data_IF_658082106581
#
_entry.id   IF_658082106581
#
_cell.length_a   1.000
_cell.length_b   1.000
_cell.length_c   1.000
_cell.angle_alpha   90.00
_cell.angle_beta   90.00
_cell.angle_gamma   90.00
#
_symmetry.space_group_name_H-M   'P 1'
#
loop_
_entity.id
_entity.type
_entity.pdbx_description
1 polymer ?
#
# COMPACT_ATOMS: atom_id res chain seq x y z
N UNK A 1 -7.47 -8.16 -13.85
CA UNK A 1 -8.08 -8.19 -13.15
C UNK A 1 -8.04 -7.05 -12.19
N UNK A 2 -7.52 -5.87 -12.09
CA UNK A 2 -7.51 -4.64 -11.68
C UNK A 2 -8.77 -3.80 -11.57
N UNK A 3 -10.06 -4.05 -12.48
CA UNK A 3 -11.36 -3.84 -12.91
C UNK A 3 -12.01 -4.46 -12.06
N UNK A 4 -11.74 -6.02 -12.33
CA UNK A 4 -12.42 -6.80 -11.52
C UNK A 4 -12.78 -7.08 -10.18
N UNK A 5 -11.49 -6.52 -9.63
CA UNK A 5 -11.40 -6.47 -8.37
C UNK A 5 -11.34 -4.99 -7.38
N UNK A 6 -11.65 -4.30 -8.22
CA UNK A 6 -11.69 -2.71 -7.77
C UNK A 6 -10.35 -2.68 -6.74
N UNK A 7 -9.20 -3.14 -7.50
CA UNK A 7 -7.95 -2.95 -6.62
C UNK A 7 -7.44 -1.61 -6.12
N UNK A 8 -6.82 -2.01 -4.64
CA UNK A 8 -5.91 -0.89 -4.23
C UNK A 8 -4.77 -1.20 -4.12
N UNK A 9 -3.89 -0.93 -3.90
CA UNK A 9 -2.27 -1.10 -3.49
C UNK A 9 -1.37 0.39 -2.95
N UNK A 10 -0.38 0.12 -2.99
CA UNK A 10 0.59 1.07 -2.26
C UNK A 10 0.66 2.66 -2.37
N UNK A 11 -0.28 3.19 -3.73
CA UNK A 11 -0.49 4.62 -4.25
C UNK A 11 -1.85 4.65 -4.15
N UNK A 12 -2.59 3.62 -3.21
CA UNK A 12 -4.27 4.17 -3.38
C UNK A 12 -4.63 5.21 -2.23
N UNK A 13 -3.53 5.29 -0.99
CA UNK A 13 -3.79 6.45 -0.25
C UNK A 13 -4.39 7.95 -0.51
N UNK A 14 -3.31 8.12 -1.80
CA UNK A 14 -2.84 9.77 -2.51
C UNK A 14 -4.08 9.50 -3.89
N UNK A 15 -3.97 8.65 -4.93
CA UNK A 15 -4.01 8.73 -6.16
C UNK A 15 -5.72 7.89 -6.15
N UNK A 16 -6.02 7.28 -5.58
CA UNK A 16 -7.37 6.52 -4.85
C UNK A 16 -7.62 5.09 -5.55
N UNK A 17 -8.27 4.28 -5.44
CA UNK A 17 -8.33 2.87 -5.99
C UNK A 17 -8.66 3.34 -7.28
N UNK A 18 -9.23 1.53 -8.07
CA UNK A 18 -9.05 1.68 -9.90
C UNK A 18 -10.52 1.96 -9.75
N UNK A 19 -11.37 2.15 -8.85
CA UNK A 19 -12.97 3.06 -9.25
C UNK A 19 -12.85 4.47 -9.69
N UNK A 20 -11.88 4.94 -8.73
CA UNK A 20 -11.89 6.43 -8.66
C UNK A 20 -10.81 6.85 -10.11
N UNK A 21 -9.98 5.94 -11.06
CA UNK A 21 -9.12 5.81 -11.75
C UNK A 21 -9.82 5.74 -13.17
N UNK A 22 -11.17 4.68 -13.21
CA UNK A 22 -11.55 4.05 -14.21
C UNK A 22 -12.75 5.25 -14.75
N UNK A 23 -12.57 5.37 -16.22
CA UNK A 23 -14.00 6.53 -16.68
C UNK A 23 -14.84 5.66 -17.57
N UNK A 24 -14.20 4.55 -18.41
CA UNK A 24 -15.08 3.57 -19.25
C UNK A 24 -14.93 2.38 -18.87
N UNK A 25 -15.97 1.24 -19.43
CA UNK A 25 -14.85 -0.02 -19.93
C UNK A 25 -15.98 -0.68 -21.42
N UNK A 26 -15.10 -1.28 -21.86
CA UNK A 26 -16.00 -2.57 -22.32
C UNK A 26 -16.32 -3.49 -22.31
N UNK A 27 -17.33 -4.60 -22.34
CA UNK A 27 -17.35 -5.61 -21.35
C UNK A 27 -18.04 -6.36 -22.44
N UNK A 28 -17.77 -7.81 -22.56
CA UNK A 28 -18.38 -8.78 -23.09
C UNK A 28 -19.58 -9.99 -21.98
N UNK A 29 -21.23 -9.39 -21.68
CA UNK A 29 -21.99 -10.23 -21.09
C UNK A 29 -21.80 -11.61 -21.03
N UNK A 30 -23.06 -12.57 -20.15
CA UNK A 30 -22.56 -13.85 -20.48
C UNK A 30 -23.34 -14.42 -21.67
N UNK A 31 -24.43 -13.29 -22.64
CA UNK A 31 -24.91 -13.72 -23.43
C UNK A 31 -24.02 -13.24 -24.71
N UNK A 32 -22.96 -12.87 -24.59
CA UNK A 32 -21.81 -12.75 -25.71
C UNK A 32 -22.18 -11.14 -26.33
N UNK A 33 -22.85 -10.71 -25.62
CA UNK A 33 -23.82 -9.50 -26.19
C UNK A 33 -22.19 -8.10 -25.30
N UNK A 34 -21.76 -7.11 -26.39
CA UNK A 34 -20.73 -5.95 -26.19
C UNK A 34 -21.41 -5.02 -25.73
N UNK A 35 -20.96 -4.81 -24.52
CA UNK A 35 -21.47 -3.56 -23.80
C UNK A 35 -20.47 -2.33 -23.56
N UNK A 36 -20.95 -1.06 -23.33
CA UNK A 36 -20.11 -0.12 -23.38
C UNK A 36 -20.37 0.96 -22.38
N UNK A 37 -19.98 1.02 -21.25
CA UNK A 37 -20.11 1.98 -20.36
C UNK A 37 -19.27 3.02 -19.79
N UNK A 38 -19.49 4.17 -19.12
CA UNK A 38 -19.00 5.48 -19.27
C UNK A 38 -17.69 6.10 -20.76
N UNK A 39 -16.60 6.56 -20.36
CA UNK A 39 -16.54 7.34 -21.86
C UNK A 39 -15.10 8.34 -21.35
N UNK A 40 -15.13 8.98 -22.11
CA UNK A 40 -13.94 10.05 -22.10
C UNK A 40 -14.25 10.96 -21.23
N UNK A 41 -15.42 11.15 -20.55
CA UNK A 41 -15.85 12.17 -19.83
C UNK A 41 -16.36 12.04 -18.27
N UNK A 42 -16.65 12.90 -16.83
CA UNK A 42 -16.46 12.16 -15.95
C UNK A 42 -18.05 12.05 -15.55
N UNK A 43 -18.92 12.53 -16.20
CA UNK A 43 -20.76 12.46 -16.30
C UNK A 43 -21.45 10.83 -17.03
N UNK A 44 -21.76 10.24 -16.37
CA UNK A 44 -22.40 8.95 -16.75
C UNK A 44 -24.27 9.00 -16.86
N UNK A 45 -25.13 9.17 -17.77
CA UNK A 45 -26.54 9.37 -18.05
C UNK A 45 -27.05 8.14 -17.35
N UNK A 46 -27.61 8.25 -16.04
CA UNK A 46 -29.11 7.47 -15.46
C UNK A 46 -27.59 6.46 -14.43
N UNK A 47 -28.12 5.28 -14.17
CA UNK A 47 -27.51 4.77 -12.98
C UNK A 47 -26.09 4.75 -13.82
N UNK A 48 -25.16 4.59 -12.19
CA UNK A 48 -23.77 4.24 -11.93
C UNK A 48 -23.86 2.54 -12.34
N UNK A 49 -24.02 2.26 -13.84
CA UNK A 49 -23.18 0.75 -13.81
C UNK A 49 -21.59 0.84 -14.16
N UNK A 50 -20.91 2.19 -14.57
CA UNK A 50 -19.59 1.65 -14.48
C UNK A 50 -18.92 1.65 -13.07
N UNK A 51 -19.52 1.97 -11.85
CA UNK A 51 -19.51 1.74 -10.41
C UNK A 51 -20.02 0.13 -10.29
N UNK A 52 -21.00 -0.45 -10.44
CA UNK A 52 -21.49 -1.88 -10.21
C UNK A 52 -20.81 -2.60 -10.88
N UNK A 53 -19.94 -2.52 -12.29
CA UNK A 53 -18.94 -3.48 -12.81
C UNK A 53 -17.71 -3.71 -12.37
N UNK A 54 -17.27 -2.29 -11.71
CA UNK A 54 -16.15 -2.32 -11.26
C UNK A 54 -15.96 -3.29 -9.69
N UNK A 55 -15.00 -3.82 -9.47
CA UNK A 55 -15.14 -4.91 -8.42
C UNK A 55 -16.41 -6.33 -8.44
N UNK A 56 -16.78 -6.12 -9.60
CA UNK A 56 -17.65 -7.60 -9.77
C UNK A 56 -16.94 -8.77 -10.14
N UNK A 57 -15.53 -8.91 -9.69
CA UNK A 57 -15.25 -10.20 -9.50
C UNK A 57 -15.12 -10.92 -11.01
N UNK A 58 -15.48 -10.91 -12.26
CA UNK A 58 -15.94 -10.98 -13.43
C UNK A 58 -17.35 -11.82 -13.77
N UNK A 59 -18.59 -11.76 -12.83
CA UNK A 59 -19.78 -12.28 -12.17
C UNK A 59 -20.36 -11.63 -12.81
N UNK A 60 -20.10 -10.39 -13.41
CA UNK A 60 -21.35 -10.00 -14.61
C UNK A 60 -21.03 -9.71 -16.10
N UNK A 61 -19.85 -9.69 -16.29
CA UNK A 61 -19.12 -10.17 -17.72
C UNK A 61 -17.69 -9.95 -17.84
N UNK A 62 -17.26 -9.67 -18.52
CA UNK A 62 -15.72 -10.46 -18.73
C UNK A 62 -14.89 -8.62 -19.64
N UNK A 63 -14.18 -8.16 -18.69
CA UNK A 63 -13.42 -6.33 -19.80
C UNK A 63 -12.88 -6.68 -20.14
N UNK A 64 -13.18 -5.63 -21.24
CA UNK A 64 -12.25 -5.99 -22.57
C UNK A 64 -11.50 -4.50 -23.13
N UNK A 65 -11.78 -3.71 -22.76
CA UNK A 65 -11.00 -2.30 -22.74
C UNK A 65 -11.37 -1.18 -21.60
N UNK A 66 -10.56 -0.64 -21.41
CA UNK A 66 -11.19 0.22 -20.14
C UNK A 66 -9.93 1.67 -20.91
N UNK A 67 -10.77 2.36 -19.92
CA UNK A 67 -10.63 4.16 -20.41
C UNK A 67 -10.07 4.56 -18.65
N UNK A 68 -8.98 5.25 -18.54
CA UNK A 68 -8.71 5.65 -17.39
C UNK A 68 -8.12 7.07 -17.34
N UNK A 69 -8.46 7.89 -16.27
CA UNK A 69 -8.11 8.73 -15.88
C UNK A 69 -5.92 8.44 -16.29
N UNK A 70 -5.53 9.71 -17.04
CA UNK A 70 -4.05 10.28 -16.95
C UNK A 70 -4.16 10.99 -15.72
N UNK A 71 -2.73 10.86 -14.83
CA UNK A 71 -2.20 12.19 -14.09
C UNK A 71 -0.62 12.06 -14.86
N UNK A 72 -0.12 13.77 -14.57
CA UNK A 72 0.97 13.86 -14.64
C UNK A 72 2.35 13.27 -13.99
N UNK A 73 3.25 12.73 -14.49
CA UNK A 73 3.96 12.02 -13.61
C UNK A 73 4.81 12.76 -12.84
N UNK A 74 4.76 12.95 -11.00
CA UNK A 74 5.45 13.61 -10.34
C UNK A 74 6.92 13.89 -10.67
N UNK A 75 7.58 15.33 -10.96
CA UNK A 75 8.92 15.70 -11.19
C UNK A 75 9.74 15.03 -10.41
N UNK A 76 9.21 14.49 -8.97
CA UNK A 76 10.47 13.69 -7.87
C UNK A 76 9.88 13.37 -6.87
N UNK A 77 10.60 11.97 -7.21
CA UNK A 77 9.71 11.03 -6.35
C UNK A 77 11.12 10.00 -5.15
N UNK A 78 10.70 10.57 -3.75
CA UNK A 78 11.82 10.04 -2.57
C UNK A 78 10.94 8.86 -1.62
N UNK A 79 11.46 7.99 -1.69
CA UNK A 79 11.52 7.52 -0.09
C UNK A 79 12.28 7.43 0.98
N UNK A 80 11.66 7.46 2.26
CA UNK A 80 12.31 7.38 3.85
C UNK A 80 12.00 5.78 3.94
N UNK A 81 12.82 5.24 4.67
CA UNK A 81 12.90 3.83 5.20
C UNK A 81 13.16 4.11 6.45
N UNK A 82 12.09 3.66 7.34
CA UNK A 82 12.18 4.38 8.90
C UNK A 82 12.03 2.79 9.92
N UNK A 83 12.77 2.58 10.60
CA UNK A 83 13.01 1.46 11.61
C UNK A 83 12.30 1.66 13.05
N UNK A 84 11.58 0.91 13.83
CA UNK A 84 10.99 1.61 15.15
C UNK A 84 10.94 -0.04 15.75
N UNK A 85 11.13 0.29 17.10
CA UNK A 85 11.77 -0.81 18.41
C UNK A 85 10.27 -1.31 18.85
N UNK A 86 9.07 -0.94 17.91
CA UNK A 86 7.77 -1.54 18.40
C UNK A 86 7.04 -1.21 16.52
N UNK A 87 5.69 -2.21 16.95
CA UNK A 87 4.68 -2.06 16.00
C UNK A 87 4.04 -1.12 16.09
N UNK A 88 3.59 -0.60 17.30
CA UNK A 88 2.15 0.32 17.87
C UNK A 88 3.59 1.43 17.98
N UNK A 89 4.90 1.99 17.62
CA UNK A 89 5.16 3.10 17.51
C UNK A 89 4.48 3.53 16.19
N UNK A 90 5.46 2.46 15.39
CA UNK A 90 5.86 2.46 14.13
C UNK A 90 4.03 2.71 13.92
N UNK A 91 2.72 1.60 13.72
CA UNK A 91 1.34 2.67 13.76
C UNK A 91 1.07 3.71 14.43
N UNK A 92 1.62 4.21 15.27
CA UNK A 92 1.58 6.06 15.97
C UNK A 92 2.04 6.87 14.86
N UNK A 93 3.33 6.64 14.43
CA UNK A 93 3.85 7.40 13.40
C UNK A 93 2.86 7.61 11.80
N UNK A 94 2.48 6.65 11.71
CA UNK A 94 1.24 6.97 10.87
C UNK A 94 0.23 7.14 11.08
N UNK A 95 -0.21 7.60 11.97
CA UNK A 95 -1.30 7.87 12.52
C UNK A 95 -1.30 9.72 12.20
N UNK A 96 0.42 9.93 13.24
CA UNK A 96 0.75 10.94 13.25
C UNK A 96 0.97 11.70 12.20
N UNK A 97 1.89 10.74 10.97
CA UNK A 97 1.68 11.63 9.79
C UNK A 97 0.40 12.04 8.70
N UNK A 98 -0.34 11.36 8.99
CA UNK A 98 -1.68 11.67 8.29
C UNK A 98 -2.74 12.69 8.94
N UNK A 99 -2.12 12.62 10.56
CA UNK A 99 -2.67 13.37 11.30
C UNK A 99 -2.49 14.84 10.99
N UNK A 100 -1.05 15.20 10.68
CA UNK A 100 -0.88 16.22 9.92
C UNK A 100 -1.16 16.71 8.71
N UNK A 101 -2.11 16.08 8.63
CA UNK A 101 -2.05 16.64 6.81
C UNK A 101 -1.67 16.03 5.69
N UNK A 102 -0.47 15.19 5.65
CA UNK A 102 0.92 15.07 4.91
C UNK A 102 0.53 13.77 4.25
N UNK A 103 -0.08 13.40 3.00
CA UNK A 103 -0.23 12.28 2.51
C UNK A 103 0.84 11.65 1.10
N UNK A 104 1.53 10.40 1.51
CA UNK A 104 2.27 10.19 0.69
C UNK A 104 2.16 9.40 -0.44
N UNK A 105 2.75 9.59 -1.48
CA UNK A 105 2.55 8.77 -2.49
C UNK A 105 2.59 7.30 -2.39
N UNK A 106 2.44 6.69 -1.07
CA UNK A 106 2.79 5.22 -1.13
C UNK A 106 3.56 5.30 0.59
N UNK A 107 2.93 4.66 1.16
CA UNK A 107 3.44 4.18 3.26
C UNK A 107 2.88 3.13 3.33
N UNK A 108 3.95 2.28 3.58
CA UNK A 108 3.31 0.69 4.25
C UNK A 108 4.26 0.37 4.97
N UNK A 109 4.02 -0.57 6.15
CA UNK A 109 4.37 -1.13 7.22
C UNK A 109 4.91 -2.80 6.76
N UNK A 110 5.74 -3.28 7.53
CA UNK A 110 6.05 -4.91 7.73
C UNK A 110 6.32 -5.08 9.21
N UNK A 111 6.15 -5.61 9.38
CA UNK A 111 6.58 -5.80 11.14
C UNK A 111 8.20 -7.31 10.94
N UNK A 112 8.37 -7.47 11.90
CA UNK A 112 9.70 -7.92 12.14
C UNK A 112 9.69 -9.14 10.62
N UNK A 113 8.35 -10.46 11.64
CA UNK A 113 8.65 -11.58 10.55
C UNK A 113 8.68 -11.50 8.69
N UNK A 114 7.55 -10.58 8.82
CA UNK A 114 7.86 -9.50 7.12
C UNK A 114 9.25 -9.52 6.58
N UNK A 115 9.90 -8.36 7.43
CA UNK A 115 10.97 -7.87 7.36
C UNK A 115 11.80 -8.93 7.13
N UNK A 116 12.22 -9.99 7.74
CA UNK A 116 13.56 -10.80 7.80
C UNK A 116 12.78 -11.76 6.30
N UNK A 117 11.64 -12.10 6.35
CA UNK A 117 11.07 -13.07 5.16
C UNK A 117 11.70 -12.59 3.69
N UNK A 118 11.18 -10.97 3.58
CA UNK A 118 11.32 -10.23 3.04
C UNK A 118 12.99 -10.00 2.42
N UNK A 119 14.09 -9.37 3.23
CA UNK A 119 15.51 -9.77 3.55
C UNK A 119 16.25 -10.65 2.93
N UNK A 120 15.60 -11.86 3.59
CA UNK A 120 16.42 -13.20 3.05
C UNK A 120 16.28 -13.47 1.82
N UNK A 121 14.85 -13.10 1.05
CA UNK A 121 14.60 -13.34 -0.34
C UNK A 121 15.07 -12.60 -1.71
N UNK A 122 15.30 -10.89 -1.22
CA UNK A 122 15.35 -9.94 -1.88
C UNK A 122 16.86 -9.33 -1.89
N UNK A 123 17.50 -9.36 -0.21
CA UNK A 123 18.38 -9.06 0.27
C UNK A 123 18.99 -7.45 -0.64
N UNK A 124 17.67 -6.73 -0.19
CA UNK A 124 17.64 -4.93 -0.73
C UNK A 124 17.98 -3.86 0.80
N UNK A 125 18.70 -4.93 1.76
CA UNK A 125 19.64 -3.76 2.83
C UNK A 125 18.45 -3.22 3.81
N UNK A 126 17.39 -4.11 4.68
CA UNK A 126 16.54 -3.96 5.04
C UNK A 126 17.37 -4.06 7.04
N UNK A 127 16.88 -2.87 7.49
CA UNK A 127 17.27 -3.50 9.17
C UNK A 127 16.83 -4.78 10.01
N UNK A 128 17.32 -5.21 9.90
CA UNK A 128 16.85 -6.55 10.74
C UNK A 128 17.52 -6.62 12.52
N UNK A 129 17.46 -5.29 13.05
CA UNK A 129 17.07 -5.42 14.09
C UNK A 129 15.98 -4.39 14.74
N UNK A 130 15.28 -4.33 14.31
CA UNK A 130 13.78 -3.79 14.43
C UNK A 130 12.71 -4.24 14.50
N UNK A 131 11.71 -4.22 15.00
CA UNK A 131 10.22 -4.63 15.21
C UNK A 131 9.46 -4.08 13.91
N UNK A 132 9.39 -3.10 13.62
CA UNK A 132 8.60 -2.50 12.31
C UNK A 132 9.41 -1.43 11.76
N UNK A 133 9.35 -1.92 10.49
CA UNK A 133 9.70 -0.96 8.86
C UNK A 133 8.75 -0.32 8.71
N UNK A 134 8.81 1.29 8.26
CA UNK A 134 7.72 2.03 7.80
C UNK A 134 8.63 2.52 6.39
N UNK A 135 7.93 2.14 5.49
CA UNK A 135 7.89 2.63 4.14
C UNK A 135 7.19 4.06 3.74
N UNK A 136 7.93 5.45 3.41
CA UNK A 136 7.30 6.14 2.62
C UNK A 136 7.38 6.82 1.99
N UNK A 137 6.72 7.21 1.06
CA UNK A 137 7.44 7.59 -0.44
C UNK A 137 6.54 9.22 -0.52
N UNK A 138 7.36 10.40 -0.98
CA UNK A 138 6.74 11.20 -1.39
C UNK A 138 7.42 11.99 -2.74
N UNK A 139 5.99 12.57 -3.39
CA UNK A 139 6.10 12.58 -4.79
C UNK A 139 5.43 13.89 -4.99
N UNK A 140 6.26 14.39 -5.90
CA UNK A 140 5.55 15.79 -6.31
C UNK A 140 7.11 16.71 -7.36
N UNK A 141 6.29 18.36 -6.53
CA UNK A 141 8.13 19.28 -6.85
C UNK A 141 8.77 18.86 -6.26
N UNK A 142 9.93 19.58 -6.43
CA UNK A 142 11.39 18.96 -5.69
C UNK A 142 11.08 19.66 -4.13
N UNK A 143 10.67 20.72 -4.24
CA UNK A 143 10.39 22.09 -2.78
C UNK A 143 9.88 21.42 -2.03
N UNK A 144 8.73 20.87 -2.27
CA UNK A 144 7.71 20.27 -1.92
C UNK A 144 8.01 18.97 -0.59
N UNK A 145 8.64 17.75 -1.99
CA UNK A 145 9.07 16.90 -1.48
C UNK A 145 10.06 16.68 -0.03
N UNK A 146 11.12 17.84 -0.59
CA UNK A 146 12.25 18.01 0.70
C UNK A 146 11.67 18.36 1.69
N UNK A 147 10.69 19.63 2.07
CA UNK A 147 9.67 19.81 3.01
C UNK A 147 9.68 18.93 4.04
N UNK A 148 8.38 17.87 3.27
CA UNK A 148 7.82 16.80 3.59
C UNK A 148 8.89 15.90 4.17
N UNK A 149 9.70 15.65 3.53
CA UNK A 149 10.68 14.52 4.16
C UNK A 149 11.11 15.01 5.48
N UNK A 150 11.54 16.03 5.77
CA UNK A 150 11.56 16.80 7.09
C UNK A 150 10.71 16.86 8.19
N UNK A 151 9.68 17.10 8.05
CA UNK A 151 8.34 16.68 8.78
C UNK A 151 8.25 15.52 8.68
N UNK A 152 8.13 14.14 8.14
CA UNK A 152 8.02 12.70 8.08
C UNK A 152 9.12 12.12 9.37
N UNK A 153 10.48 12.87 8.87
CA UNK A 153 12.26 12.61 9.73
C UNK A 153 11.41 12.91 11.15
N UNK A 154 11.01 14.05 11.44
CA UNK A 154 10.81 14.75 12.28
C UNK A 154 9.46 14.12 13.65
N UNK A 155 8.57 13.94 12.77
CA UNK A 155 7.45 12.56 13.32
C UNK A 155 7.89 11.34 13.12
N UNK A 156 8.82 10.72 12.58
CA UNK A 156 8.78 9.64 13.21
C UNK A 156 10.22 9.23 14.61
N UNK A 157 11.36 10.56 14.65
CA UNK A 157 11.98 10.52 15.45
C UNK A 157 10.99 11.15 16.78
N UNK A 158 10.12 12.10 16.69
CA UNK A 158 9.15 11.87 17.95
C UNK A 158 8.58 10.95 18.62
N UNK A 159 8.45 9.77 17.14
CA UNK A 159 7.47 8.01 17.73
C UNK A 159 8.60 7.73 18.42
N UNK A 160 9.88 7.85 18.44
CA UNK A 160 11.35 6.91 18.80
C UNK A 160 11.59 5.98 17.92
N UNK A 161 11.41 6.32 16.41
CA UNK A 161 12.74 5.99 15.35
C UNK A 161 14.06 5.78 16.00
N UNK A 162 14.39 4.18 15.33
CA UNK A 162 15.76 3.88 16.01
C UNK A 162 16.60 4.06 14.48
N UNK A 163 16.51 3.89 13.64
CA UNK A 163 16.71 4.53 12.01
C UNK A 163 15.52 5.48 10.79
N UNK A 164 16.58 6.04 10.31
CA UNK A 164 15.86 7.04 9.54
C UNK A 164 16.69 7.05 8.12
N UNK A 165 16.49 6.23 6.69
CA UNK A 165 17.16 6.68 5.65
C UNK A 165 16.42 6.95 4.44
N UNK A 166 16.44 8.04 4.00
CA UNK A 166 16.83 8.42 3.04
C UNK A 166 16.69 7.95 1.54
N UNK A 167 16.25 7.77 0.61
CA UNK A 167 16.42 6.71 -1.13
C UNK A 167 17.40 8.30 -1.22
N UNK A 168 18.60 7.70 -1.84
CA UNK A 168 19.62 8.59 -2.23
C UNK A 168 19.66 8.61 -4.15
N UNK A 169 18.89 7.91 -4.48
CA UNK A 169 19.08 7.49 -5.61
C UNK A 169 17.14 6.94 -6.29
N UNK A 170 17.23 6.82 -7.73
CA UNK A 170 15.66 6.26 -7.58
C UNK A 170 16.52 4.44 -7.62
N UNK A 171 17.36 4.36 -8.18
CA UNK A 171 17.44 2.68 -7.64
C UNK A 171 17.35 2.27 -6.46
N UNK A 172 17.51 3.10 -5.33
CA UNK A 172 17.55 3.23 -3.61
C UNK A 172 16.21 2.76 -3.56
N UNK A 173 15.47 3.35 -3.79
CA UNK A 173 13.79 3.97 -3.96
C UNK A 173 13.27 2.76 -4.63
N UNK A 174 13.56 2.07 -5.67
CA UNK A 174 12.89 1.16 -6.40
C UNK A 174 13.41 -0.33 -5.25
N UNK A 175 14.82 -0.56 -4.54
CA UNK A 175 15.04 -1.09 -3.61
C UNK A 175 14.07 -1.36 -2.41
N UNK A 176 14.11 -0.52 -1.96
CA UNK A 176 12.87 -0.25 -0.96
C UNK A 176 11.70 -1.05 -1.22
N UNK A 177 11.13 -0.64 -2.27
CA UNK A 177 9.99 -1.09 -2.65
C UNK A 177 9.78 -2.17 -3.38
N UNK A 178 10.94 -3.22 -3.57
CA UNK A 178 11.01 -4.49 -3.97
C UNK A 178 11.49 -5.62 -2.99
N UNK A 179 11.56 -5.14 -1.63
CA UNK A 179 11.77 -5.63 -0.61
C UNK A 179 10.21 -5.93 -0.17
N UNK A 180 9.44 -4.82 -0.14
CA UNK A 180 8.15 -4.69 0.58
C UNK A 180 7.26 -5.63 -1.03
N UNK A 181 7.25 -5.66 -2.19
CA UNK A 181 6.50 -6.24 -3.03
C UNK A 181 6.86 -7.33 -3.34
N UNK A 182 8.32 -7.96 -2.73
CA UNK A 182 8.55 -9.60 -2.79
C UNK A 182 7.65 -10.21 -1.17
N UNK A 183 7.28 -9.50 -0.08
CA UNK A 183 6.85 -10.26 1.03
C UNK A 183 5.87 -11.20 0.95
N UNK A 184 4.80 -10.92 0.10
CA UNK A 184 4.15 -12.27 -0.21
C UNK A 184 4.83 -13.15 -0.64
N UNK A 185 5.89 -13.41 -2.01
CA UNK A 185 5.99 -14.82 -1.83
C UNK A 185 7.55 -15.19 -1.11
N UNK A 186 7.91 -14.34 -0.30
CA UNK A 186 8.93 -14.49 0.91
C UNK A 186 8.45 -15.51 2.23
N UNK A 187 7.02 -14.74 2.59
CA UNK A 187 6.57 -15.89 3.36
C UNK A 187 6.45 -16.70 2.95
N UNK A 188 6.50 -17.56 1.98
CA UNK A 188 6.46 -19.20 1.30
C UNK A 188 7.68 -19.76 2.32
N UNK A 189 8.68 -19.04 1.80
CA UNK A 189 10.24 -19.78 2.14
C UNK A 189 9.75 -20.12 4.27
N UNK A 190 8.98 -19.07 4.80
CA UNK A 190 9.04 -19.68 6.25
C UNK A 190 8.01 -20.57 5.94
N UNK A 191 6.69 -20.97 5.54
CA UNK A 191 5.92 -21.86 5.67
C UNK A 191 5.58 -22.03 4.30
N UNK A 192 5.38 -23.78 3.80
CA UNK A 192 5.06 -23.69 2.09
C UNK A 192 3.50 -23.38 2.25
N UNK A 193 2.67 -23.50 3.72
CA UNK A 193 1.14 -23.38 4.04
C UNK A 193 1.09 -22.20 4.71
N UNK A 194 0.34 -20.96 4.06
CA UNK A 194 -0.57 -19.42 5.02
C UNK A 194 -1.45 -19.68 4.62
N UNK A 195 -2.02 -18.74 5.68
CA UNK A 195 -3.21 -18.31 5.30
C UNK A 195 -3.19 -16.72 5.04
N UNK A 196 -3.64 -16.18 3.82
CA UNK A 196 -3.71 -14.74 3.45
C UNK A 196 -4.86 -14.00 4.51
N UNK A 197 -4.80 -13.38 5.05
CA UNK A 197 -5.69 -12.82 5.41
C UNK A 197 -6.24 -11.20 5.28
N UNK A 198 -7.26 -10.49 4.87
CA UNK A 198 -7.39 -9.27 4.36
C UNK A 198 -7.85 -8.65 5.87
N UNK A 199 -7.96 -7.27 6.02
CA UNK A 199 -8.73 -6.51 6.46
C UNK A 199 -8.54 -5.40 7.02
N UNK A 200 -10.03 -4.40 7.11
CA UNK A 200 -9.76 -2.99 6.93
C UNK A 200 -9.59 -2.70 7.92
N UNK A 201 -9.32 -1.72 9.04
CA UNK A 201 -9.02 -0.73 10.40
C UNK A 201 -8.82 0.34 10.64
N UNK A 202 -10.03 1.43 10.97
CA UNK A 202 -9.85 2.66 11.29
C UNK A 202 -7.98 2.85 11.75
N UNK A 203 -7.47 4.10 11.19
CA UNK A 203 -6.24 4.01 11.05
C UNK A 203 -5.48 4.51 12.49
N UNK A 204 -6.32 5.01 13.09
CA UNK A 204 -5.79 5.47 14.91
C UNK A 204 -6.13 4.15 15.86
N UNK A 205 -6.70 2.94 15.16
CA UNK A 205 -6.67 1.43 15.22
C UNK A 205 -5.90 0.66 15.77
N UNK A 206 -4.93 0.89 14.46
CA UNK A 206 -3.85 0.20 14.21
C UNK A 206 -2.56 -0.08 15.43
N UNK A 207 -2.30 0.27 15.99
CA UNK A 207 -1.46 -0.14 17.09
C UNK A 207 -2.09 -1.22 18.34
N UNK A 208 -3.46 -0.81 18.26
CA UNK A 208 -4.02 -1.75 19.53
C UNK A 208 -4.55 -3.24 18.55
N UNK A 209 -4.83 -2.80 17.37
CA UNK A 209 -5.11 -4.07 16.32
C UNK A 209 -3.55 -5.17 16.54
N UNK A 210 -2.45 -3.93 16.24
CA UNK A 210 -0.78 -4.98 16.14
C UNK A 210 -0.81 -6.00 17.47
N UNK A 211 -1.09 -5.05 18.47
CA UNK A 211 -0.95 -5.80 20.07
C UNK A 211 -2.22 -6.32 20.14
N UNK A 212 -2.76 -6.60 19.37
CA UNK A 212 -3.75 -7.78 19.81
C UNK A 212 -3.45 -8.59 19.09
N UNK A 213 -3.55 -9.03 17.39
CA UNK A 213 -2.65 -9.68 16.90
C UNK A 213 -1.63 -10.10 17.78
N UNK A 214 -0.24 -9.42 17.87
CA UNK A 214 0.68 -10.10 18.49
C UNK A 214 0.32 -11.47 19.70
N UNK A 215 -0.46 -10.80 20.60
CA UNK A 215 -1.23 -11.61 21.71
C UNK A 215 -1.88 -13.12 21.35
N UNK A 216 -2.87 -13.16 20.31
CA UNK A 216 -3.30 -13.63 19.45
C UNK A 216 -2.39 -14.80 19.47
N UNK A 217 -1.38 -14.12 18.52
CA UNK A 217 -0.02 -15.11 17.83
C UNK A 217 0.24 -16.00 18.97
N UNK A 218 0.99 -15.37 19.89
CA UNK A 218 1.78 -16.05 21.22
C UNK A 218 0.30 -16.89 21.68
N UNK A 219 -0.98 -16.24 22.15
CA UNK A 219 -1.18 -17.49 22.98
C UNK A 219 -2.16 -18.41 21.79
N UNK A 220 -1.95 -19.02 20.46
CA UNK A 220 -1.95 -19.76 20.01
C UNK A 220 -0.77 -20.59 19.26
N UNK A 221 0.06 -19.97 19.13
CA UNK A 221 1.65 -20.34 18.92
C UNK A 221 1.66 -20.57 17.40
N UNK A 222 0.74 -19.47 16.53
CA UNK A 222 0.77 -19.48 15.42
C UNK A 222 1.56 -18.19 15.01
N UNK A 223 2.34 -18.37 13.90
CA UNK A 223 3.52 -17.50 12.99
C UNK A 223 2.20 -16.80 12.26
N UNK A 224 2.52 -15.23 12.75
CA UNK A 224 1.81 -14.04 11.94
C UNK A 224 3.18 -13.30 11.45
N UNK A 225 2.93 -13.10 9.98
CA UNK A 225 3.85 -12.22 9.43
C UNK A 225 2.20 -10.84 8.95
N UNK A 226 2.31 -9.79 9.29
CA UNK A 226 2.05 -8.29 9.40
C UNK A 226 2.89 -7.40 8.24
N UNK A 227 1.81 -7.13 7.05
CA UNK A 227 1.91 -6.05 5.91
C UNK A 227 0.80 -5.12 5.65
N UNK A 228 1.02 -3.70 6.17
CA UNK A 228 -0.17 -2.57 6.00
C UNK A 228 0.07 -1.57 5.01
N UNK A 229 -1.02 -1.36 4.49
CA UNK A 229 -0.82 -0.30 3.69
C UNK A 229 -2.15 0.94 3.18
#
# INVERSE_FOLDING_TARGET
GNVAENAGGVHCLKYGLTANNVLGIEMVLITGEVLRLGGKHLDSEGYDLLGLMTGSEGLLGVVTEITVRILQKPETARAVMIGFPSSEQAGQCVADIIGCGIIPGGMEMMDRPAIQAAEDFVRVGYPLDVEALLIVELDGPPVEVDHLIGQVEAIALKNGSTTCTLSQSEEQRLAFWAGRKAAFPAVGRISPDYLCMDGTIPRKELPRVLSGMRDLSEKYGLRVANVFH
#
